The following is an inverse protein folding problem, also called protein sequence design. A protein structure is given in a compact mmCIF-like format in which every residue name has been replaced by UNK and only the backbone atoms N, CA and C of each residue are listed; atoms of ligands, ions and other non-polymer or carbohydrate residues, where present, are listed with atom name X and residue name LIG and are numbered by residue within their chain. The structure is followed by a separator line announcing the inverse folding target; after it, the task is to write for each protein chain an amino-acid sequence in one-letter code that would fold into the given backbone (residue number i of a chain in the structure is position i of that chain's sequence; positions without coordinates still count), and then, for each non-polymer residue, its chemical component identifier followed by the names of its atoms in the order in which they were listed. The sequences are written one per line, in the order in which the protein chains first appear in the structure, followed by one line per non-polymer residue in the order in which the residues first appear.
data_IF_310821338032
#
_entry.id   IF_310821338032
#
_cell.length_a   1.000
_cell.length_b   1.000
_cell.length_c   1.000
_cell.angle_alpha   90.00
_cell.angle_beta   90.00
_cell.angle_gamma   90.00
#
_symmetry.space_group_name_H-M   'P 1'
#
loop_
_entity.id
_entity.type
_entity.pdbx_description
1 polymer ?
#
# COMPACT_ATOMS: atom_id res chain seq x y z
N UNK A 1 -22.76 -27.50 -18.71
CA UNK A 1 -22.67 -26.50 -18.31
C UNK A 1 -21.48 -26.21 -18.08
N UNK A 2 -21.07 -25.02 -18.22
CA UNK A 2 -19.86 -24.58 -18.54
C UNK A 2 -18.97 -24.49 -17.76
N UNK A 3 -18.66 -24.86 -16.14
CA UNK A 3 -17.70 -24.58 -15.26
C UNK A 3 -17.37 -26.00 -14.95
N UNK A 4 -16.21 -26.35 -14.13
CA UNK A 4 -15.16 -27.87 -13.92
C UNK A 4 -14.65 -27.30 -12.71
N UNK A 5 -15.01 -28.01 -12.14
CA UNK A 5 -14.71 -28.24 -10.47
C UNK A 5 -13.81 -29.68 -10.04
N UNK A 6 -12.54 -29.44 -9.09
CA UNK A 6 -12.20 -30.74 -8.32
C UNK A 6 -12.43 -30.37 -7.01
N UNK A 7 -12.90 -31.11 -6.06
CA UNK A 7 -13.38 -31.52 -4.67
C UNK A 7 -12.91 -32.20 -4.07
N UNK A 8 -12.02 -31.85 -2.88
CA UNK A 8 -11.84 -33.04 -1.96
C UNK A 8 -12.81 -32.40 -0.47
N UNK A 9 -13.20 -33.94 -0.19
CA UNK A 9 -14.12 -33.63 1.16
C UNK A 9 -13.48 -34.52 1.69
N UNK A 10 -13.39 -33.85 3.16
CA UNK A 10 -12.66 -34.64 4.33
C UNK A 10 -13.82 -35.61 5.16
N UNK A 11 -13.58 -36.42 5.96
CA UNK A 11 -14.42 -37.30 6.60
C UNK A 11 -15.28 -36.28 7.23
N UNK A 12 -15.22 -35.42 8.04
CA UNK A 12 -15.72 -34.55 8.63
C UNK A 12 -16.58 -33.78 8.24
N UNK A 13 -16.76 -33.10 6.74
CA UNK A 13 -17.12 -32.78 5.66
C UNK A 13 -16.51 -31.14 5.98
N UNK A 14 -15.57 -30.79 5.71
CA UNK A 14 -14.81 -29.70 5.52
C UNK A 14 -14.35 -30.15 3.29
N UNK A 15 -14.38 -28.96 3.08
CA UNK A 15 -14.04 -29.08 1.64
C UNK A 15 -13.23 -28.07 0.97
N UNK A 16 -12.26 -28.52 0.36
CA UNK A 16 -11.42 -27.92 -0.89
C UNK A 16 -11.83 -27.85 -2.31
N UNK A 17 -12.37 -26.83 -2.45
CA UNK A 17 -12.63 -26.50 -4.32
C UNK A 17 -11.88 -25.91 -5.11
N UNK A 18 -11.52 -26.37 -5.97
CA UNK A 18 -10.97 -25.71 -6.85
C UNK A 18 -12.06 -25.88 -8.22
N UNK A 19 -12.53 -24.21 -8.76
CA UNK A 19 -13.16 -24.21 -9.74
C UNK A 19 -13.24 -23.08 -10.63
N UNK A 20 -13.64 -23.16 -12.02
CA UNK A 20 -13.63 -22.03 -12.83
C UNK A 20 -15.15 -21.23 -12.05
N UNK A 21 -14.90 -20.24 -12.54
CA UNK A 21 -16.15 -19.21 -12.05
C UNK A 21 -17.27 -19.59 -12.96
N UNK A 22 -18.78 -19.73 -12.86
CA UNK A 22 -19.86 -19.61 -13.57
C UNK A 22 -20.31 -17.80 -14.08
N UNK A 23 -20.09 -17.43 -12.82
CA UNK A 23 -21.21 -15.69 -12.24
C UNK A 23 -19.83 -14.76 -12.10
N UNK A 24 -18.76 -14.98 -12.69
CA UNK A 24 -18.00 -13.50 -12.29
C UNK A 24 -17.70 -13.34 -13.33
N UNK A 25 -17.76 -12.13 -13.72
CA UNK A 25 -16.87 -11.59 -15.25
C UNK A 25 -15.60 -11.68 -14.91
N UNK A 26 -15.38 -10.81 -13.08
CA UNK A 26 -13.89 -10.62 -12.79
C UNK A 26 -13.15 -11.30 -12.79
N UNK A 27 -13.79 -12.77 -12.81
CA UNK A 27 -12.76 -13.61 -11.83
C UNK A 27 -12.46 -15.12 -12.96
N UNK A 28 -11.77 -15.73 -13.28
CA UNK A 28 -11.76 -16.89 -13.81
C UNK A 28 -11.73 -18.40 -12.80
N UNK A 29 -11.27 -18.33 -11.78
CA UNK A 29 -10.92 -19.26 -10.99
C UNK A 29 -10.76 -18.64 -9.90
N UNK A 30 -11.73 -20.11 -8.91
CA UNK A 30 -11.49 -19.60 -7.49
C UNK A 30 -10.91 -20.84 -6.68
N UNK A 31 -9.96 -20.80 -5.90
CA UNK A 31 -10.00 -21.50 -4.73
C UNK A 31 -10.90 -21.48 -3.29
N UNK A 32 -11.36 -22.64 -3.24
CA UNK A 32 -11.91 -22.28 -1.95
C UNK A 32 -12.04 -23.85 -0.94
N UNK A 33 -12.26 -22.79 0.20
CA UNK A 33 -12.39 -23.74 1.65
C UNK A 33 -13.76 -23.80 2.39
N UNK A 34 -14.24 -24.39 2.07
CA UNK A 34 -15.52 -24.74 2.52
C UNK A 34 -15.83 -25.27 4.27
N UNK A 35 -16.15 -24.53 5.14
CA UNK A 35 -15.90 -25.32 6.41
C UNK A 35 -17.47 -26.05 7.06
N UNK A 36 -17.49 -26.83 8.30
CA UNK A 36 -18.49 -27.44 8.70
C UNK A 36 -19.54 -26.82 8.89
N UNK A 37 -20.02 -25.41 8.42
CA UNK A 37 -21.46 -24.59 8.32
C UNK A 37 -21.61 -24.30 7.15
N UNK A 38 -20.72 -24.41 6.20
CA UNK A 38 -20.97 -24.49 4.80
C UNK A 38 -20.87 -22.36 4.65
N UNK A 39 -19.60 -22.19 5.40
CA UNK A 39 -19.10 -21.10 5.13
C UNK A 39 -17.91 -21.13 3.88
N UNK A 40 -17.86 -20.14 2.62
CA UNK A 40 -16.62 -20.10 2.23
C UNK A 40 -15.54 -19.17 2.68
N UNK A 41 -13.86 -19.88 2.54
CA UNK A 41 -13.38 -19.31 2.51
C UNK A 41 -12.45 -18.80 0.73
N UNK A 42 -12.51 -17.71 0.26
CA UNK A 42 -12.62 -17.89 -1.26
C UNK A 42 -11.37 -16.85 -1.55
N UNK A 43 -9.86 -17.24 -2.48
CA UNK A 43 -9.32 -16.65 -3.22
C UNK A 43 -10.02 -16.75 -4.82
N UNK A 44 -9.67 -15.64 -5.25
CA UNK A 44 -10.46 -15.45 -6.66
C UNK A 44 -8.86 -14.73 -7.24
N UNK A 45 -9.39 -15.58 -8.68
CA UNK A 45 -7.94 -15.28 -9.44
C UNK A 45 -8.49 -14.63 -11.04
N UNK A 46 -8.22 -12.70 -11.23
CA UNK A 46 -8.83 -12.08 -12.16
C UNK A 46 -8.31 -12.25 -13.32
N UNK A 47 -9.35 -11.96 -14.17
CA UNK A 47 -9.23 -12.03 -15.38
C UNK A 47 -7.85 -11.12 -16.39
N UNK A 48 -6.88 -11.56 -15.70
CA UNK A 48 -5.40 -9.86 -16.17
C UNK A 48 -4.45 -10.91 -16.46
N UNK A 49 -3.55 -10.56 -16.78
CA UNK A 49 -2.08 -11.28 -17.16
C UNK A 49 -1.30 -10.42 -16.18
N UNK A 50 -0.32 -10.85 -15.49
CA UNK A 50 0.42 -10.34 -14.37
C UNK A 50 1.50 -11.52 -13.77
N UNK A 51 1.87 -11.12 -12.61
CA UNK A 51 2.46 -11.96 -11.40
C UNK A 51 1.62 -11.58 -10.05
N UNK A 52 1.48 -12.86 -9.80
CA UNK A 52 0.62 -13.15 -7.73
C UNK A 52 1.37 -12.37 -7.42
N UNK A 53 1.33 -11.38 -6.46
CA UNK A 53 2.52 -10.99 -5.28
C UNK A 53 1.90 -11.42 -4.13
N UNK A 54 2.85 -11.46 -3.20
CA UNK A 54 2.28 -11.90 -1.53
C UNK A 54 2.08 -10.27 -1.00
N UNK A 55 1.49 -10.06 -0.16
CA UNK A 55 1.46 -8.88 0.27
C UNK A 55 2.95 -8.36 1.02
N UNK A 56 3.51 -9.28 1.27
CA UNK A 56 5.41 -8.87 1.44
C UNK A 56 5.80 -8.64 0.30
N UNK A 57 5.43 -9.08 -1.02
CA UNK A 57 6.16 -8.23 -2.67
C UNK A 57 5.69 -7.31 -2.48
N UNK A 58 4.22 -6.54 -2.26
CA UNK A 58 3.75 -4.96 -2.34
C UNK A 58 4.23 -4.10 -1.48
N UNK A 59 5.45 -4.44 -0.71
CA UNK A 59 5.52 -3.65 0.76
C UNK A 59 6.18 -2.61 -0.24
N UNK A 60 6.24 -1.66 -0.47
CA UNK A 60 7.15 -0.88 -1.41
C UNK A 60 8.18 -0.35 -0.80
N UNK A 61 9.39 -0.57 -1.30
CA UNK A 61 10.86 -0.53 -0.96
C UNK A 61 11.42 0.09 0.17
N UNK A 62 9.94 1.84 -0.39
CA UNK A 62 9.92 2.63 0.66
C UNK A 62 9.18 2.71 1.46
N UNK A 63 9.13 2.76 2.92
CA UNK A 63 8.62 2.66 4.35
C UNK A 63 7.29 4.31 3.98
N UNK A 64 6.74 3.72 5.01
CA UNK A 64 5.40 5.08 5.10
C UNK A 64 6.43 5.83 5.72
N UNK A 65 6.34 7.02 5.56
CA UNK A 65 6.97 8.74 5.79
C UNK A 65 8.38 7.92 5.20
N UNK A 66 9.30 7.81 4.18
CA UNK A 66 10.21 7.82 2.80
C UNK A 66 9.67 8.59 2.10
N UNK A 67 10.60 9.25 1.28
CA UNK A 67 10.39 10.01 0.47
C UNK A 67 11.38 10.00 -0.70
N UNK A 68 10.91 9.88 -2.00
CA UNK A 68 11.78 10.31 -2.81
C UNK A 68 11.33 11.74 -4.10
N UNK A 69 12.48 11.88 -4.58
CA UNK A 69 12.28 13.22 -5.56
C UNK A 69 11.53 12.42 -6.59
N UNK A 70 10.22 12.96 -7.84
CA UNK A 70 9.45 12.78 -8.32
C UNK A 70 9.66 13.64 -10.04
N UNK A 71 9.93 13.79 -10.95
CA UNK A 71 10.54 15.10 -11.76
C UNK A 71 9.00 15.33 -12.36
N UNK A 72 7.75 14.79 -12.88
CA UNK A 72 6.62 14.47 -12.93
C UNK A 72 5.57 15.07 -12.06
N UNK A 73 4.44 15.67 -12.52
CA UNK A 73 3.18 15.91 -12.10
C UNK A 73 2.57 14.30 -11.22
N UNK A 74 2.26 13.94 -9.87
CA UNK A 74 2.16 13.31 -9.24
C UNK A 74 1.38 12.44 -9.79
N UNK A 75 0.23 13.13 -10.64
CA UNK A 75 -0.71 12.24 -11.50
C UNK A 75 -0.04 11.25 -12.58
N UNK A 76 0.84 11.27 -13.11
CA UNK A 76 1.47 10.86 -14.00
C UNK A 76 2.76 9.37 -13.29
N UNK A 77 2.28 8.96 -12.07
CA UNK A 77 3.01 8.48 -10.77
C UNK A 77 2.55 6.89 -11.69
N UNK A 78 2.97 5.85 -12.32
CA UNK A 78 2.66 5.31 -12.88
C UNK A 78 1.81 3.54 -11.75
N UNK A 79 1.17 3.48 -11.50
CA UNK A 79 0.68 2.50 -10.73
C UNK A 79 0.90 2.67 -9.12
N UNK A 80 0.95 3.61 -8.71
CA UNK A 80 1.35 3.97 -7.39
C UNK A 80 0.84 5.15 -6.80
N UNK A 81 -0.04 6.34 -7.93
CA UNK A 81 -0.48 7.43 -7.81
C UNK A 81 -1.90 7.42 -6.10
N UNK A 82 -2.30 6.29 -5.75
CA UNK A 82 -3.36 5.64 -4.72
C UNK A 82 -2.39 5.48 -3.70
N UNK A 83 -0.63 5.26 -3.54
CA UNK A 83 0.01 4.92 -2.51
C UNK A 83 0.62 5.88 -2.01
N UNK A 84 0.92 7.22 -3.03
CA UNK A 84 1.86 8.09 -2.56
C UNK A 84 1.36 9.27 -2.61
N UNK A 85 2.25 10.05 -1.90
CA UNK A 85 1.29 11.50 -1.73
C UNK A 85 2.30 12.70 -1.78
N UNK A 86 1.62 13.82 -2.36
CA UNK A 86 2.92 14.95 -2.89
C UNK A 86 2.72 15.63 -1.05
N UNK A 87 4.06 16.27 -0.72
CA UNK A 87 4.30 17.08 0.32
C UNK A 87 4.23 18.12 0.20
N UNK A 88 2.73 18.40 0.49
CA UNK A 88 2.35 20.23 -0.32
C UNK A 88 1.33 20.61 0.87
N UNK A 89 1.72 20.12 1.96
CA UNK A 89 0.75 20.28 3.16
C UNK A 89 -0.83 19.78 3.48
N UNK A 90 -0.97 19.27 2.69
CA UNK A 90 -2.18 18.18 2.53
C UNK A 90 -2.54 17.54 3.87
N UNK A 91 -3.84 17.71 4.28
CA UNK A 91 -4.44 16.52 5.28
C UNK A 91 -4.82 15.55 4.54
N UNK A 92 -4.97 14.14 5.26
CA UNK A 92 -5.72 12.97 5.08
C UNK A 92 -6.22 12.11 6.16
N UNK A 93 -6.98 11.89 5.74
CA UNK A 93 -7.70 10.74 6.81
C UNK A 93 -6.80 10.06 7.67
N UNK A 94 -6.77 10.16 9.05
CA UNK A 94 -6.16 9.33 10.03
C UNK A 94 -6.41 7.90 10.09
N UNK A 95 -8.55 7.37 9.59
CA UNK A 95 -8.65 6.38 9.72
C UNK A 95 -8.48 5.36 8.84
N UNK A 96 -8.35 5.61 7.91
CA UNK A 96 -8.02 5.50 6.61
C UNK A 96 -6.44 5.24 6.50
N UNK A 97 -6.22 6.18 7.00
CA UNK A 97 -3.95 5.95 7.39
C UNK A 97 -3.51 5.84 8.45
N UNK A 98 -3.83 4.94 8.96
CA UNK A 98 -3.49 5.26 11.01
C UNK A 98 -2.15 5.10 10.79
N UNK A 99 -1.58 4.07 10.15
CA UNK A 99 0.05 4.06 9.68
C UNK A 99 0.85 5.58 9.82
N UNK A 100 0.05 6.60 9.04
CA UNK A 100 1.15 7.82 8.70
C UNK A 100 0.71 8.69 9.48
N UNK A 101 -0.86 8.36 10.29
CA UNK A 101 -1.32 9.04 11.21
C UNK A 101 -0.14 9.15 12.42
N UNK A 102 0.32 8.04 12.82
CA UNK A 102 0.94 8.27 13.79
C UNK A 102 2.79 8.53 13.62
N UNK A 103 3.22 8.94 12.50
CA UNK A 103 4.52 9.68 11.69
C UNK A 103 4.28 11.16 11.60
N UNK A 104 3.11 11.38 10.84
CA UNK A 104 2.76 12.73 10.71
C UNK A 104 1.95 13.71 11.23
N UNK A 105 2.19 14.64 12.23
CA UNK A 105 1.29 15.00 13.53
C UNK A 105 -0.16 16.15 12.45
N UNK A 106 -1.18 15.94 13.41
CA UNK A 106 -2.45 16.47 12.69
C UNK A 106 -2.83 15.71 11.63
N UNK A 107 -2.34 14.66 11.20
CA UNK A 107 -2.96 13.94 10.19
C UNK A 107 -2.42 14.86 8.80
N UNK A 108 -1.21 15.47 8.45
CA UNK A 108 -0.82 16.53 7.28
C UNK A 108 0.68 16.23 6.83
N UNK A 109 0.44 15.72 5.27
CA UNK A 109 1.82 15.76 4.43
C UNK A 109 2.65 16.96 5.48
N UNK A 110 4.10 16.99 5.07
CA UNK A 110 5.00 18.05 5.26
C UNK A 110 4.15 19.36 3.80
N UNK A 111 4.84 20.47 3.85
CA UNK A 111 5.43 21.07 2.71
C UNK A 111 6.67 21.51 2.44
N UNK A 112 6.99 20.37 1.79
CA UNK A 112 8.54 21.47 1.27
C UNK A 112 9.15 21.87 0.38
N UNK A 113 7.78 22.54 -0.53
CA UNK A 113 7.79 23.33 -2.05
C UNK A 113 8.48 24.64 -1.40
N UNK A 114 9.86 24.84 -2.33
CA UNK A 114 10.66 25.95 -2.46
C UNK A 114 11.62 26.00 -1.17
N UNK A 115 11.45 24.23 -0.21
CA UNK A 115 12.74 24.03 0.33
C UNK A 115 13.78 23.03 -0.33
N UNK A 116 14.87 23.62 -0.01
CA UNK A 116 16.23 22.46 0.34
C UNK A 116 16.22 21.46 1.16
N UNK A 117 15.35 19.98 0.52
CA UNK A 117 16.01 18.94 1.79
C UNK A 117 17.65 18.83 2.12
N UNK A 118 17.50 18.40 3.41
CA UNK A 118 18.72 18.71 4.27
C UNK A 118 18.70 17.39 5.28
N UNK A 119 19.60 16.81 5.30
CA UNK A 119 19.41 15.63 6.53
C UNK A 119 19.91 16.02 7.97
N UNK A 120 19.10 15.48 8.58
CA UNK A 120 19.50 15.84 9.79
C UNK A 120 20.56 15.55 10.48
N UNK A 121 21.30 16.20 11.52
CA UNK A 121 22.87 16.00 11.83
C UNK A 121 23.05 14.91 13.01
N UNK A 122 21.93 14.52 13.00
CA UNK A 122 21.63 13.18 14.09
C UNK A 122 23.05 12.79 15.15
N UNK A 123 23.63 14.08 15.75
CA UNK A 123 24.51 13.84 16.64
C UNK A 123 25.94 13.39 16.11
N UNK A 124 26.09 13.85 15.10
CA UNK A 124 27.13 13.68 14.31
C UNK A 124 28.05 15.64 14.74
N UNK A 125 27.39 16.78 15.11
CA UNK A 125 27.75 17.53 15.43
C UNK A 125 28.45 18.26 14.39
N UNK A 126 27.87 18.22 12.84
CA UNK A 126 28.74 19.19 11.20
C UNK A 126 27.48 20.35 11.63
N UNK A 127 26.04 19.96 12.03
CA UNK A 127 25.05 20.72 12.01
C UNK A 127 24.36 20.65 13.18
N UNK A 128 24.51 20.96 14.20
CA UNK A 128 24.03 21.16 15.75
C UNK A 128 22.79 22.00 15.41
N UNK A 129 21.81 21.45 16.01
CA UNK A 129 21.02 22.18 16.42
C UNK A 129 19.48 22.32 15.77
N UNK A 130 19.82 21.15 14.51
CA UNK A 130 18.86 20.86 12.87
C UNK A 130 17.68 19.56 13.58
N UNK A 131 16.87 19.71 13.80
CA UNK A 131 15.71 18.73 14.01
C UNK A 131 15.00 17.96 12.98
N UNK A 132 14.41 17.04 12.60
CA UNK A 132 13.87 16.72 11.65
C UNK A 132 12.10 17.49 11.61
N UNK A 133 11.50 17.99 10.45
CA UNK A 133 10.71 18.89 10.50
C UNK A 133 10.62 20.24 10.89
N UNK A 134 12.07 20.21 11.00
CA UNK A 134 12.33 22.04 11.34
C UNK A 134 12.92 22.33 9.91
N UNK A 135 12.03 23.94 9.30
CA UNK A 135 12.79 24.65 8.76
C UNK A 135 13.59 26.03 8.50
N UNK A 136 14.84 26.19 8.04
CA UNK A 136 15.62 27.12 7.93
C UNK A 136 15.12 28.43 7.17
N UNK A 137 14.52 29.59 7.68
CA UNK A 137 14.73 30.51 6.74
C UNK A 137 15.75 31.21 6.30
N UNK A 138 16.24 31.82 4.95
CA UNK A 138 16.62 31.97 4.11
C UNK A 138 18.08 32.97 4.75
N UNK A 139 19.16 31.83 5.50
CA UNK A 139 20.28 32.88 5.65
C UNK A 139 21.06 33.43 4.03
N UNK A 140 20.61 34.71 4.15
CA UNK A 140 20.96 35.56 3.18
C UNK A 140 22.56 35.82 3.92
N UNK A 141 23.57 35.79 4.04
CA UNK A 141 24.74 35.94 4.07
C UNK A 141 25.76 37.08 3.10
#
# INVERSE_FOLDING_TARGET
SDYCSLTLEKPDGRQVILSTTKHEKDFFLAFTYRDMNNTDTVIRVPHRAGIMALQSDIEPTIPIGGSFIWNNPLSQLPGYNDIFMANEGRAFDSREYPVAAKLFPNSKMPDDRGYAIRAADNGRKIDPGRTVGTYQDDAMR
#
